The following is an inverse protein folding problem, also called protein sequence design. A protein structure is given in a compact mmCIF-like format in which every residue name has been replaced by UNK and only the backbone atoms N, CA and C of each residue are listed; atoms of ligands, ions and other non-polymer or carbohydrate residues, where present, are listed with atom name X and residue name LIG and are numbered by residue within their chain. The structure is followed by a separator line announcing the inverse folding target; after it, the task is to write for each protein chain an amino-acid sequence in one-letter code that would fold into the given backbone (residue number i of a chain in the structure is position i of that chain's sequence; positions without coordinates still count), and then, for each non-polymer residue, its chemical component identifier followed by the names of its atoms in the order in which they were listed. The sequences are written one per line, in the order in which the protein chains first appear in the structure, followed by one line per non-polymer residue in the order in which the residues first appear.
data_IF_132499480339
#
_entry.id   IF_132499480339
#
_cell.length_a   1.000
_cell.length_b   1.000
_cell.length_c   1.000
_cell.angle_alpha   90.00
_cell.angle_beta   90.00
_cell.angle_gamma   90.00
#
_symmetry.space_group_name_H-M   'P 1'
#
loop_
_entity.id
_entity.type
_entity.pdbx_description
1 polymer ?
#
# COMPACT_ATOMS: atom_id res chain seq x y z
N UNK A 1 8.03 -0.43 3.29
CA UNK A 1 6.49 -1.15 2.40
C UNK A 1 6.25 -0.52 1.36
N UNK A 2 5.65 0.98 1.01
CA UNK A 2 5.33 1.30 -0.05
C UNK A 2 6.94 1.40 -1.40
N UNK A 3 7.34 1.86 -1.32
CA UNK A 3 8.56 1.75 -2.43
C UNK A 3 8.55 0.11 -2.54
N UNK A 4 8.61 -0.69 -1.80
CA UNK A 4 8.53 -2.47 -2.48
C UNK A 4 7.07 -2.74 -2.81
N UNK A 5 6.10 -1.90 -2.67
CA UNK A 5 5.34 -2.15 -2.85
C UNK A 5 4.62 -1.58 -4.53
N UNK A 6 5.39 -0.46 -4.83
CA UNK A 6 5.50 0.50 -5.59
C UNK A 6 6.66 -0.35 -6.97
N UNK A 7 7.51 -0.77 -6.74
CA UNK A 7 8.65 -1.35 -7.33
C UNK A 7 8.07 -3.04 -7.95
N UNK A 8 7.24 -3.18 -7.27
CA UNK A 8 6.81 -4.91 -7.42
C UNK A 8 5.63 -4.50 -8.68
N UNK A 9 4.73 -3.11 -8.48
CA UNK A 9 3.17 -3.22 -9.61
C UNK A 9 4.41 -3.36 -10.97
N UNK A 10 5.37 -2.67 -11.59
CA UNK A 10 5.66 -2.84 -12.30
C UNK A 10 5.55 -4.18 -12.72
N UNK A 11 5.59 -5.82 -12.44
CA UNK A 11 5.68 -6.81 -12.43
C UNK A 11 3.98 -6.96 -12.95
N UNK A 12 2.79 -6.46 -12.41
CA UNK A 12 2.10 -6.27 -12.86
C UNK A 12 1.51 -6.40 -14.03
N UNK A 13 1.84 -4.88 -14.71
CA UNK A 13 1.83 -4.61 -15.96
C UNK A 13 2.17 -6.01 -17.14
N UNK A 14 3.69 -6.07 -16.58
CA UNK A 14 4.81 -6.85 -17.51
C UNK A 14 3.66 -8.46 -17.35
N UNK A 15 3.79 -9.07 -16.23
CA UNK A 15 2.86 -10.36 -16.39
C UNK A 15 1.79 -10.39 -16.72
N UNK A 16 0.72 -9.22 -16.91
CA UNK A 16 -0.32 -9.37 -16.66
C UNK A 16 -0.40 -8.94 -19.01
N UNK A 17 0.74 -8.26 -19.43
CA UNK A 17 0.68 -8.21 -20.32
C UNK A 17 0.95 -9.43 -21.24
N UNK A 18 2.01 -9.83 -21.14
CA UNK A 18 2.49 -11.62 -21.34
C UNK A 18 1.38 -12.55 -21.10
N UNK A 19 0.79 -12.29 -20.15
CA UNK A 19 -0.37 -13.51 -19.63
C UNK A 19 -1.30 -13.09 -20.76
N UNK A 20 -1.84 -12.37 -21.21
CA UNK A 20 -3.02 -11.62 -22.02
C UNK A 20 -2.19 -11.95 -23.66
N UNK A 21 -0.83 -12.10 -23.91
CA UNK A 21 -0.19 -12.02 -25.14
C UNK A 21 -0.17 -13.61 -25.22
N UNK A 22 -0.38 -14.63 -24.45
CA UNK A 22 0.01 -15.87 -24.09
C UNK A 22 1.38 -16.61 -23.95
N UNK A 23 2.60 -15.32 -23.83
CA UNK A 23 4.05 -15.60 -22.82
C UNK A 23 3.99 -15.93 -22.04
N UNK A 24 3.32 -17.40 -21.86
CA UNK A 24 3.18 -17.79 -20.39
C UNK A 24 5.14 -17.68 -19.71
N UNK A 25 5.71 -18.34 -20.43
CA UNK A 25 6.96 -18.86 -19.69
C UNK A 25 8.11 -17.20 -19.68
N UNK A 26 7.22 -16.44 -19.76
CA UNK A 26 8.20 -15.08 -19.22
C UNK A 26 7.40 -14.70 -17.81
N UNK A 27 6.37 -14.87 -17.72
CA UNK A 27 5.70 -14.68 -16.06
C UNK A 27 6.79 -15.44 -15.00
N UNK A 28 7.15 -16.57 -14.91
CA UNK A 28 8.15 -16.87 -14.11
C UNK A 28 9.38 -16.27 -13.64
N UNK A 29 10.08 -15.63 -15.19
CA UNK A 29 11.10 -14.64 -15.42
C UNK A 29 11.21 -13.76 -14.99
N UNK A 30 9.93 -12.98 -14.71
CA UNK A 30 9.55 -11.78 -14.11
C UNK A 30 8.90 -11.54 -12.99
N UNK A 31 8.92 -12.63 -12.43
CA UNK A 31 8.82 -12.91 -10.94
C UNK A 31 10.15 -12.86 -10.36
N UNK A 32 10.97 -13.32 -11.15
CA UNK A 32 12.21 -13.89 -10.49
C UNK A 32 13.48 -12.60 -10.71
N UNK A 33 13.12 -11.88 -11.75
CA UNK A 33 13.76 -10.56 -11.80
C UNK A 33 13.61 -9.51 -10.87
N UNK A 34 12.25 -9.31 -10.82
CA UNK A 34 11.68 -8.63 -10.12
C UNK A 34 12.13 -8.79 -8.33
N UNK A 35 11.74 -10.26 -7.65
CA UNK A 35 12.32 -10.64 -6.66
C UNK A 35 14.07 -10.28 -5.97
N UNK A 36 15.04 -10.46 -7.49
CA UNK A 36 15.99 -9.67 -7.18
C UNK A 36 16.47 -8.72 -7.01
N UNK A 37 15.65 -7.93 -7.86
CA UNK A 37 15.82 -5.78 -7.80
C UNK A 37 15.22 -5.90 -6.37
N UNK A 38 13.92 -6.32 -5.76
CA UNK A 38 13.64 -5.90 -4.85
C UNK A 38 14.82 -6.14 -3.32
N UNK A 39 15.05 -7.34 -3.43
CA UNK A 39 15.73 -7.93 -2.57
C UNK A 39 16.81 -7.00 -2.64
N UNK A 40 17.68 -6.66 -3.79
CA UNK A 40 18.65 -5.81 -3.78
C UNK A 40 18.34 -4.42 -2.98
N UNK A 41 17.37 -3.79 -3.38
CA UNK A 41 16.66 -2.29 -2.99
C UNK A 41 16.53 -2.70 -1.45
N UNK A 42 16.14 -3.86 -1.00
CA UNK A 42 15.42 -4.20 0.11
C UNK A 42 17.09 -3.96 1.04
N UNK A 43 18.10 -4.05 0.71
CA UNK A 43 19.48 -3.82 1.33
C UNK A 43 19.54 -2.21 1.89
N UNK A 44 19.72 -1.56 0.78
CA UNK A 44 19.59 -0.06 1.97
C UNK A 44 18.56 0.36 3.05
N UNK A 45 17.13 -0.55 2.76
CA UNK A 45 15.92 -0.13 3.22
C UNK A 45 16.35 -0.83 4.84
N UNK A 46 16.72 -1.96 4.59
CA UNK A 46 17.28 -2.45 6.17
C UNK A 46 18.63 -2.20 6.58
N UNK A 47 19.96 -1.30 5.67
CA UNK A 47 20.62 -0.62 6.43
C UNK A 47 19.99 0.96 7.17
N UNK A 48 19.57 1.14 6.53
CA UNK A 48 18.61 2.30 7.10
C UNK A 48 17.43 2.41 8.33
N UNK A 49 17.08 0.65 8.48
CA UNK A 49 16.60 -0.02 9.65
C UNK A 49 17.37 -0.34 10.74
N UNK A 50 18.48 -1.03 10.27
CA UNK A 50 19.86 -1.17 11.51
C UNK A 50 20.83 0.06 11.87
N UNK A 51 20.13 1.41 11.61
CA UNK A 51 20.62 2.75 12.07
C UNK A 51 19.20 3.50 12.85
N UNK A 52 18.03 2.58 12.75
CA UNK A 52 17.16 3.38 12.98
C UNK A 52 17.60 4.38 14.65
N UNK A 53 17.85 3.67 15.23
CA UNK A 53 18.33 4.57 16.48
C UNK A 53 19.00 5.50 16.43
N UNK A 54 20.11 5.71 16.25
CA UNK A 54 21.40 7.35 15.79
C UNK A 54 19.85 7.84 15.06
N UNK A 55 19.21 7.39 14.06
CA UNK A 55 19.04 8.33 12.96
C UNK A 55 17.77 9.41 13.76
N UNK A 56 16.55 8.61 14.56
CA UNK A 56 16.17 9.13 15.30
C UNK A 56 16.35 10.25 16.39
N UNK A 57 17.63 9.81 16.78
CA UNK A 57 18.05 10.41 18.03
C UNK A 57 18.63 11.86 17.24
N UNK A 58 19.35 11.33 15.91
CA UNK A 58 19.82 12.70 15.28
C UNK A 58 18.44 13.81 14.92
N UNK A 59 17.41 13.10 14.50
CA UNK A 59 15.95 14.24 14.38
C UNK A 59 15.27 14.27 15.64
N UNK A 60 15.90 14.72 16.96
CA UNK A 60 15.48 14.87 17.88
C UNK A 60 14.65 14.21 19.07
N UNK A 61 14.44 13.14 18.82
CA UNK A 61 13.49 12.12 19.66
C UNK A 61 14.65 11.97 21.26
N UNK A 62 13.51 11.71 22.08
CA UNK A 62 14.42 11.15 23.57
C UNK A 62 15.02 10.03 23.50
N UNK A 63 15.98 9.49 23.64
CA UNK A 63 16.42 8.32 24.06
C UNK A 63 15.81 7.27 24.35
N UNK A 64 14.84 7.48 25.14
CA UNK A 64 14.10 6.10 25.21
C UNK A 64 13.01 6.09 24.12
N UNK A 65 12.55 6.89 23.55
CA UNK A 65 11.42 6.67 21.97
C UNK A 65 12.51 6.04 21.36
N UNK A 66 13.69 6.87 20.87
CA UNK A 66 14.43 6.32 19.65
C UNK A 66 14.87 4.68 20.39
N UNK A 67 15.79 4.51 21.20
CA UNK A 67 15.54 3.01 21.78
C UNK A 67 14.29 2.02 21.73
N UNK A 68 13.08 2.55 22.24
CA UNK A 68 12.35 1.46 21.73
C UNK A 68 11.71 1.63 20.87
N UNK A 69 12.02 2.07 19.52
CA UNK A 69 11.40 2.51 18.27
C UNK A 69 12.22 1.16 17.54
N UNK A 70 13.93 1.79 17.69
CA UNK A 70 14.64 0.84 17.40
C UNK A 70 14.70 -0.50 17.34
N UNK A 71 14.03 -0.97 18.98
CA UNK A 71 14.35 -2.59 19.35
C UNK A 71 13.17 -2.87 17.92
N UNK A 72 12.32 -2.02 17.92
CA UNK A 72 10.37 -3.01 17.09
C UNK A 72 11.31 -2.42 15.65
N UNK A 73 11.83 -1.73 15.63
CA UNK A 73 12.28 -1.45 13.85
C UNK A 73 13.04 -2.81 13.40
N UNK A 74 14.22 -3.41 14.34
CA UNK A 74 14.91 -4.40 14.27
C UNK A 74 14.66 -5.91 14.00
N UNK A 75 13.12 -5.78 14.43
CA UNK A 75 12.64 -7.25 14.08
C UNK A 75 11.60 -7.30 12.90
N UNK A 76 11.65 -5.89 12.36
CA UNK A 76 11.06 -5.86 10.87
C UNK A 76 12.28 -5.73 9.73
N UNK A 77 13.56 -5.75 10.32
CA UNK A 77 14.45 -6.55 8.97
C UNK A 77 14.30 -7.54 7.86
N UNK A 78 13.76 -8.07 8.63
CA UNK A 78 13.44 -9.49 7.85
C UNK A 78 12.43 -9.44 7.11
N UNK A 79 11.69 -8.60 7.51
CA UNK A 79 10.27 -8.10 6.52
C UNK A 79 10.38 -7.51 5.61
N UNK A 80 11.59 -6.61 5.24
CA UNK A 80 11.74 -6.41 4.59
C UNK A 80 11.74 -7.23 2.75
N UNK A 81 13.02 -8.33 3.01
CA UNK A 81 12.73 -9.86 1.79
C UNK A 81 11.45 -10.26 2.32
N UNK A 82 10.74 -10.14 3.25
CA UNK A 82 9.30 -11.11 2.67
C UNK A 82 8.69 -10.30 1.67
N UNK A 83 8.78 -8.85 1.69
CA UNK A 83 7.97 -8.21 1.23
C UNK A 83 8.36 -8.23 -0.41
N UNK A 84 9.81 -7.87 -0.26
CA UNK A 84 10.73 -7.81 -1.54
C UNK A 84 10.09 -9.58 -2.52
N UNK A 85 9.76 -10.31 -2.00
CA UNK A 85 9.63 -12.02 -2.66
C UNK A 85 7.86 -11.82 -2.54
N UNK A 86 7.39 -11.84 -1.57
CA UNK A 86 5.70 -11.74 -1.70
C UNK A 86 5.00 -10.57 -2.64
N UNK A 87 5.38 -9.12 -3.02
CA UNK A 87 4.80 -8.58 -4.36
C UNK A 87 5.27 -9.16 -4.94
N UNK A 88 6.38 -9.61 -5.90
CA UNK A 88 6.31 -10.40 -7.00
C UNK A 88 5.44 -11.84 -7.35
N UNK A 89 5.47 -12.88 -6.18
CA UNK A 89 4.65 -13.64 -6.15
C UNK A 89 3.74 -13.14 -6.12
N UNK A 90 2.33 -12.01 -5.37
CA UNK A 90 1.15 -11.81 -5.61
C UNK A 90 1.06 -11.48 -6.97
N UNK A 91 1.80 -10.81 -7.91
CA UNK A 91 1.39 -9.81 -8.96
C UNK A 91 1.22 -11.46 -9.87
N UNK A 92 2.58 -12.32 -9.90
CA UNK A 92 2.23 -13.22 -10.83
C UNK A 92 1.13 -13.73 -10.63
N UNK A 93 0.83 -14.75 -9.33
CA UNK A 93 -0.45 -15.21 -9.14
C UNK A 93 -1.59 -14.51 -9.45
N UNK A 94 -1.74 -12.82 -9.41
CA UNK A 94 -3.19 -12.12 -10.04
C UNK A 94 -3.03 -11.60 -11.48
N UNK A 95 -1.95 -11.61 -11.90
CA UNK A 95 -1.61 -12.12 -13.68
C UNK A 95 -2.85 -12.88 -14.22
N UNK A 96 -2.74 -14.10 -13.57
CA UNK A 96 -3.20 -15.58 -14.30
C UNK A 96 -4.70 -15.17 -13.61
N UNK A 97 -5.61 -14.24 -12.65
CA UNK A 97 -6.43 -13.90 -11.92
C UNK A 97 -6.45 -15.58 -10.87
N UNK A 98 -5.41 -15.72 -10.24
CA UNK A 98 -5.38 -16.72 -9.50
C UNK A 98 -4.90 -16.14 -8.23
N UNK A 99 -6.32 -15.32 -7.87
CA UNK A 99 -6.82 -15.00 -5.97
C UNK A 99 -6.70 -16.07 -4.64
N UNK A 100 -7.60 -16.77 -5.04
CA UNK A 100 -8.49 -17.15 -3.95
C UNK A 100 -7.10 -17.93 -3.13
N UNK A 101 -6.00 -18.40 -3.59
CA UNK A 101 -4.87 -18.92 -2.68
C UNK A 101 -4.36 -17.90 -1.68
N UNK A 102 -3.93 -16.85 -2.16
CA UNK A 102 -3.56 -15.77 -1.57
C UNK A 102 -4.64 -14.99 -0.59
N UNK A 103 -5.74 -15.23 -0.92
CA UNK A 103 -6.77 -14.71 0.28
C UNK A 103 -6.76 -15.74 1.26
N UNK A 104 -6.85 -16.86 0.95
CA UNK A 104 -7.12 -17.90 2.17
C UNK A 104 -5.47 -18.37 3.06
N UNK A 105 -4.68 -18.02 2.28
CA UNK A 105 -3.46 -18.24 2.96
C UNK A 105 -3.06 -17.30 3.62
N UNK A 106 -3.63 -15.65 3.60
CA UNK A 106 -3.37 -14.64 4.21
C UNK A 106 -4.57 -14.81 5.51
N UNK A 107 -5.83 -15.02 5.27
CA UNK A 107 -6.51 -15.59 6.42
C UNK A 107 -6.45 -16.26 6.95
N UNK A 108 -5.65 -17.49 7.02
CA UNK A 108 -4.68 -18.38 8.07
C UNK A 108 -3.70 -17.92 8.61
N UNK A 109 -2.78 -17.02 8.20
CA UNK A 109 -2.02 -16.19 8.72
C UNK A 109 -1.64 -15.43 9.55
N UNK A 110 -2.86 -14.54 9.14
CA UNK A 110 -3.96 -13.75 10.01
C UNK A 110 -4.40 -14.57 11.46
N UNK A 111 -4.99 -15.34 11.34
CA UNK A 111 -5.20 -16.33 12.52
C UNK A 111 -4.14 -16.67 13.59
N UNK A 112 -3.14 -17.38 12.75
CA UNK A 112 -1.86 -17.92 13.24
C UNK A 112 -1.10 -16.76 14.09
N UNK A 113 -1.13 -15.41 13.53
CA UNK A 113 -0.42 -14.33 13.60
C UNK A 113 -0.87 -14.09 14.81
N UNK A 114 -2.16 -14.20 15.26
CA UNK A 114 -3.27 -13.12 16.54
C UNK A 114 -2.27 -14.58 17.29
N UNK A 115 -2.39 -15.64 17.85
CA UNK A 115 -1.96 -16.80 18.23
C UNK A 115 -0.38 -16.77 18.59
N UNK A 116 0.50 -16.44 17.75
CA UNK A 116 1.82 -16.19 17.82
C UNK A 116 2.30 -15.03 18.60
N UNK A 117 1.57 -13.99 18.36
CA UNK A 117 1.99 -12.80 18.92
C UNK A 117 1.68 -12.86 20.62
N UNK A 118 0.29 -13.50 21.03
CA UNK A 118 -0.20 -13.79 21.84
C UNK A 118 1.19 -14.66 23.18
N UNK A 119 1.43 -15.40 22.12
CA UNK A 119 2.09 -16.53 23.23
C UNK A 119 3.58 -15.47 23.57
N UNK A 120 4.15 -14.81 21.75
CA UNK A 120 5.49 -14.16 22.44
C UNK A 120 5.59 -13.41 23.28
N UNK A 121 4.23 -12.23 23.21
CA UNK A 121 4.15 -11.38 24.14
C UNK A 121 4.13 -11.52 25.48
N UNK A 122 3.02 -12.29 25.54
CA UNK A 122 2.43 -12.13 27.22
C UNK A 122 2.92 -13.63 27.86
N UNK A 123 3.08 -14.97 27.11
CA UNK A 123 3.64 -16.06 27.99
C UNK A 123 5.48 -16.11 27.68
N UNK A 124 6.37 -16.02 26.24
CA UNK A 124 7.27 -15.65 26.58
C UNK A 124 8.23 -14.18 27.09
N UNK A 125 7.31 -12.93 27.09
CA UNK A 125 7.66 -12.04 27.62
C UNK A 125 8.56 -11.78 26.47
N UNK A 126 9.03 -11.52 25.19
CA UNK A 126 9.51 -10.98 24.04
C UNK A 126 9.69 -9.69 24.14
N UNK A 127 8.43 -9.02 24.39
CA UNK A 127 8.10 -7.27 24.29
C UNK A 127 7.82 -6.95 22.38
N UNK A 128 8.22 -5.68 22.72
CA UNK A 128 8.49 -4.92 21.45
C UNK A 128 9.32 -5.82 19.95
N UNK A 129 10.46 -6.70 20.69
CA UNK A 129 10.83 -7.53 19.59
C UNK A 129 10.04 -8.19 19.44
N UNK A 130 9.74 -9.61 20.24
CA UNK A 130 9.34 -10.70 19.97
C UNK A 130 7.82 -9.96 19.36
N UNK A 131 7.50 -9.07 19.48
CA UNK A 131 5.85 -8.53 17.91
C UNK A 131 6.37 -8.26 16.88
N UNK A 132 7.79 -7.36 16.76
CA UNK A 132 7.86 -7.72 15.28
C UNK A 132 8.31 -8.51 14.38
N UNK A 133 9.23 -9.33 15.29
CA UNK A 133 9.59 -10.54 14.63
C UNK A 133 8.74 -11.38 14.41
N UNK A 134 7.29 -11.64 15.62
CA UNK A 134 6.33 -12.28 14.98
C UNK A 134 5.36 -11.81 13.99
N UNK A 135 5.67 -10.98 13.68
CA UNK A 135 4.76 -9.82 12.15
C UNK A 135 5.91 -10.40 11.08
N UNK A 136 7.49 -10.14 11.01
CA UNK A 136 8.31 -10.67 10.17
C UNK A 136 8.16 -12.22 9.76
N UNK A 137 8.20 -13.03 10.68
CA UNK A 137 7.92 -14.55 10.68
C UNK A 137 6.33 -14.58 10.18
N UNK A 138 5.12 -14.11 10.22
CA UNK A 138 4.01 -14.27 9.41
C UNK A 138 4.24 -13.90 8.15
N UNK A 139 4.72 -12.69 7.50
CA UNK A 139 4.88 -12.18 6.51
C UNK A 139 5.71 -13.68 5.69
N UNK A 140 6.85 -14.07 5.81
CA UNK A 140 7.57 -15.54 5.55
C UNK A 140 6.99 -16.62 5.63
N UNK A 141 5.89 -16.37 6.22
CA UNK A 141 4.72 -18.32 6.29
C UNK A 141 4.05 -17.84 5.02
N UNK A 142 3.85 -16.85 4.98
CA UNK A 142 2.81 -16.23 3.54
C UNK A 142 3.83 -16.50 2.21
N UNK A 143 5.31 -15.98 2.24
CA UNK A 143 5.94 -16.29 1.42
C UNK A 143 5.99 -17.75 0.98
N UNK A 144 6.26 -18.55 1.65
CA UNK A 144 6.66 -19.95 1.29
C UNK A 144 5.44 -20.53 1.00
N UNK A 145 4.28 -20.11 1.64
CA UNK A 145 2.89 -20.94 1.56
C UNK A 145 2.76 -20.42 -0.12
N UNK A 146 2.71 -19.20 -0.19
CA UNK A 146 2.23 -18.81 -1.49
C UNK A 146 3.53 -19.44 -2.84
N UNK A 147 4.55 -19.63 -2.43
CA UNK A 147 5.65 -20.09 -3.46
C UNK A 147 5.30 -21.83 -3.68
N UNK A 148 5.16 -22.26 -2.11
CA UNK A 148 4.59 -23.81 -2.28
C UNK A 148 3.30 -23.89 -3.05
N UNK A 149 2.31 -23.10 -3.62
CA UNK A 149 1.36 -23.31 -4.02
C UNK A 149 2.15 -23.01 -5.35
N UNK A 150 2.77 -22.32 -5.87
CA UNK A 150 3.16 -21.54 -7.21
C UNK A 150 3.91 -23.25 -8.44
N UNK A 151 4.64 -23.93 -7.00
CA UNK A 151 5.52 -25.13 -7.68
C UNK A 151 4.35 -26.13 -7.63
N UNK A 152 3.32 -26.62 -6.73
CA UNK A 152 3.05 -27.74 -6.58
C UNK A 152 1.43 -27.26 -7.25
N UNK A 153 0.92 -26.46 -7.85
CA UNK A 153 -0.47 -26.46 -8.50
C UNK A 153 -0.08 -26.57 -10.14
N UNK A 154 -0.93 -27.37 -10.57
CA UNK A 154 -0.99 -27.61 -12.19
C UNK A 154 -1.21 -26.27 -12.79
N UNK A 155 -2.37 -25.45 -12.34
CA UNK A 155 -1.94 -24.13 -12.86
C UNK A 155 -0.95 -23.30 -13.47
N UNK A 156 -0.43 -23.34 -12.43
CA UNK A 156 0.88 -22.71 -12.59
C UNK A 156 2.11 -23.11 -13.23
N UNK A 157 1.99 -24.69 -13.71
CA UNK A 157 2.84 -25.35 -14.27
C UNK A 157 3.55 -24.45 -15.90
N UNK A 158 2.74 -24.31 -16.45
CA UNK A 158 2.93 -23.26 -17.72
C UNK A 158 3.48 -22.20 -17.57
N UNK A 159 3.40 -21.29 -16.57
CA UNK A 159 3.96 -20.18 -16.14
C UNK A 159 4.96 -20.11 -15.39
N UNK A 160 5.39 -21.50 -14.47
CA UNK A 160 6.86 -21.37 -13.61
C UNK A 160 7.25 -22.79 -14.28
N UNK A 161 8.27 -22.56 -15.06
CA UNK A 161 9.54 -23.57 -15.31
C UNK A 161 10.66 -23.75 -14.70
N UNK A 162 10.56 -23.23 -12.92
CA UNK A 162 11.55 -23.00 -12.74
C UNK A 162 12.49 -22.14 -12.49
N UNK A 163 14.03 -21.88 -11.86
CA UNK A 163 14.60 -20.82 -11.66
C UNK A 163 15.60 -21.17 -13.27
N UNK A 164 15.36 -19.44 -13.86
CA UNK A 164 16.51 -18.87 -14.72
C UNK A 164 17.13 -18.18 -14.75
N UNK A 165 18.46 -18.38 -15.58
CA UNK A 165 19.10 -16.94 -15.66
C UNK A 165 18.90 -16.06 -16.37
N UNK A 166 17.98 -15.83 -16.88
CA UNK A 166 17.20 -15.08 -17.22
C UNK A 166 16.43 -13.90 -16.83
N UNK A 167 16.31 -14.36 -15.06
CA UNK A 167 15.78 -13.18 -14.56
C UNK A 167 16.94 -12.26 -13.91
N UNK A 168 18.31 -12.66 -14.58
CA UNK A 168 19.79 -11.74 -14.42
C UNK A 168 19.58 -10.57 -15.57
N UNK A 169 19.10 -10.71 -16.95
CA UNK A 169 19.15 -10.01 -18.12
C UNK A 169 17.90 -8.63 -17.76
N UNK A 170 18.56 -7.86 -18.46
CA UNK A 170 18.00 -6.74 -18.85
C UNK A 170 17.27 -6.13 -17.68
N UNK A 171 18.10 -6.20 -16.15
CA UNK A 171 17.74 -5.43 -15.05
C UNK A 171 17.91 -3.76 -15.13
N UNK A 172 18.79 -2.96 -15.78
CA UNK A 172 18.65 -1.60 -16.00
C UNK A 172 17.06 -0.96 -16.64
N UNK A 173 16.77 -1.36 -17.43
CA UNK A 173 15.44 -1.43 -17.64
C UNK A 173 14.22 -1.64 -17.27
N UNK A 174 14.32 -3.11 -16.48
CA UNK A 174 13.23 -3.10 -14.93
C UNK A 174 13.09 -2.33 -13.97
N UNK A 175 14.67 -2.05 -13.83
CA UNK A 175 14.83 -0.78 -12.21
C UNK A 175 14.51 0.31 -12.74
N UNK A 176 14.53 1.08 -14.18
CA UNK A 176 13.94 2.16 -14.30
C UNK A 176 12.52 2.21 -14.38
N UNK A 177 11.59 0.81 -15.02
CA UNK A 177 10.51 0.87 -14.65
C UNK A 177 9.79 0.82 -13.46
N UNK A 178 10.50 0.14 -12.85
CA UNK A 178 10.14 0.03 -11.13
C UNK A 178 10.55 0.98 -10.25
N UNK A 179 11.49 2.19 -10.54
CA UNK A 179 11.62 3.05 -9.99
C UNK A 179 10.56 4.19 -9.92
N UNK A 180 10.05 4.41 -10.85
CA UNK A 180 9.03 4.84 -11.81
C UNK A 180 7.50 5.17 -10.96
N UNK A 181 7.33 3.52 -11.14
CA UNK A 181 6.15 3.11 -9.86
C UNK A 181 6.10 3.51 -8.58
N UNK A 182 7.45 3.16 -8.30
CA UNK A 182 7.56 3.12 -6.64
C UNK A 182 7.59 4.92 -6.10
N UNK A 183 8.07 6.00 -7.16
CA UNK A 183 7.78 7.27 -7.34
C UNK A 183 6.69 7.49 -6.80
N UNK A 184 5.91 7.42 -8.10
CA UNK A 184 4.44 7.44 -7.86
C UNK A 184 3.37 7.22 -7.00
N UNK A 185 3.35 5.98 -6.19
CA UNK A 185 2.60 5.47 -4.95
C UNK A 185 3.63 6.64 -3.94
N UNK A 186 5.05 6.43 -3.26
CA UNK A 186 5.95 6.89 -2.78
C UNK A 186 5.04 8.56 -2.39
N UNK A 187 4.88 9.21 -3.43
CA UNK A 187 4.44 10.68 -3.52
C UNK A 187 3.32 10.93 -3.21
N UNK A 188 2.32 9.91 -3.44
CA UNK A 188 0.79 9.81 -2.88
C UNK A 188 0.75 9.42 -1.44
N UNK A 189 1.70 8.89 -0.95
CA UNK A 189 1.45 8.16 0.20
C UNK A 189 2.25 9.33 1.64
N UNK A 190 3.54 9.86 0.94
CA UNK A 190 4.05 11.44 1.29
C UNK A 190 3.69 12.02 1.31
N UNK A 191 2.59 12.89 0.44
CA UNK A 191 1.68 13.69 0.58
C UNK A 191 0.85 13.48 2.07
N UNK A 192 0.33 12.68 2.67
CA UNK A 192 -0.19 12.16 3.47
C UNK A 192 0.42 12.54 4.88
N UNK A 193 1.93 12.03 4.74
CA UNK A 193 2.42 12.54 6.17
C UNK A 193 2.87 13.87 5.51
N UNK A 194 3.26 14.37 5.11
CA UNK A 194 3.12 16.15 4.71
C UNK A 194 2.12 17.08 5.51
N UNK A 195 0.69 16.42 5.23
CA UNK A 195 -0.12 17.25 5.86
C UNK A 195 -0.69 16.84 7.48
N UNK A 196 -0.47 15.55 7.59
CA UNK A 196 -0.29 15.87 9.17
C UNK A 196 0.63 16.47 9.85
N UNK A 197 2.08 16.56 9.28
CA UNK A 197 2.88 16.93 9.73
C UNK A 197 2.89 19.07 10.03
N UNK A 198 2.42 19.28 8.61
CA UNK A 198 1.70 20.57 8.91
C UNK A 198 0.33 20.74 9.66
N UNK A 199 -0.11 20.02 10.18
CA UNK A 199 -1.48 19.79 10.82
C UNK A 199 -1.07 20.29 12.26
N UNK A 200 -0.45 19.37 12.42
CA UNK A 200 1.09 19.98 14.03
C UNK A 200 1.14 21.50 14.01
N UNK A 201 1.28 22.06 13.31
CA UNK A 201 1.44 23.75 13.35
C UNK A 201 0.06 23.94 13.50
N UNK A 202 -0.78 24.08 13.34
CA UNK A 202 -2.16 24.87 13.96
C UNK A 202 -2.00 25.30 15.56
N UNK A 203 -2.82 25.85 15.92
CA UNK A 203 -3.00 26.44 17.35
C UNK A 203 -3.34 25.91 17.76
N UNK A 204 -4.08 24.84 17.76
CA UNK A 204 -4.53 23.40 18.64
C UNK A 204 -4.29 22.25 17.85
N UNK A 205 -2.73 21.93 18.20
CA UNK A 205 -2.12 20.79 17.88
C UNK A 205 -2.67 19.60 18.01
N UNK A 206 -3.16 19.52 19.25
CA UNK A 206 -3.69 17.97 20.32
C UNK A 206 -4.85 17.82 19.65
N UNK A 207 -5.71 18.39 19.70
CA UNK A 207 -7.13 18.25 18.96
C UNK A 207 -6.82 18.08 17.81
N UNK A 208 -6.27 18.61 16.83
CA UNK A 208 -6.50 18.67 15.10
C UNK A 208 -5.46 17.04 14.63
N UNK A 209 -4.80 16.92 15.84
CA UNK A 209 -3.64 15.90 15.50
C UNK A 209 -4.70 14.42 16.00
N UNK A 210 -5.26 14.66 16.91
CA UNK A 210 -6.34 13.31 17.54
C UNK A 210 -7.71 13.07 16.56
N UNK A 211 -8.25 14.08 16.01
CA UNK A 211 -9.52 13.90 15.06
C UNK A 211 -8.99 13.78 13.52
N UNK A 212 -7.53 14.39 12.77
CA UNK A 212 -7.02 13.88 11.92
C UNK A 212 -6.85 12.35 11.79
N UNK A 213 -6.52 11.87 13.50
CA UNK A 213 -5.66 10.62 13.13
C UNK A 213 -6.63 9.84 13.14
N UNK A 214 -7.94 9.82 13.46
CA UNK A 214 -9.20 9.19 13.58
C UNK A 214 -9.90 9.06 12.05
N UNK A 215 -10.03 9.79 11.43
CA UNK A 215 -10.36 10.14 10.09
C UNK A 215 -9.32 9.28 9.24
N UNK A 216 -7.98 9.76 9.49
CA UNK A 216 -6.59 8.91 8.47
C UNK A 216 -7.02 7.36 8.74
N UNK A 217 -7.20 6.95 9.74
CA UNK A 217 -7.34 5.66 10.06
C UNK A 217 -8.66 5.24 9.64
N UNK A 218 -9.81 5.57 9.62
CA UNK A 218 -11.13 5.07 8.63
C UNK A 218 -10.98 5.09 7.50
N UNK A 219 -10.39 6.17 6.64
CA UNK A 219 -9.78 6.31 4.96
C UNK A 219 -8.83 5.21 4.95
N UNK A 220 -7.92 5.06 5.99
CA UNK A 220 -6.75 3.83 5.95
C UNK A 220 -7.78 2.36 5.66
N UNK A 221 -8.57 2.11 6.21
CA UNK A 221 -9.85 0.70 6.11
C UNK A 221 -10.24 0.79 4.76
N UNK A 222 -11.05 1.92 4.56
CA UNK A 222 -11.83 2.18 2.95
C UNK A 222 -10.89 1.80 2.17
N UNK A 223 -9.78 2.81 2.15
CA UNK A 223 -8.60 2.55 1.29
C UNK A 223 -7.63 1.19 0.74
N UNK A 224 -7.58 0.19 1.82
CA UNK A 224 -7.55 -1.36 1.34
C UNK A 224 -8.14 -2.00 0.63
N UNK A 225 -9.91 -1.06 0.42
CA UNK A 225 -10.72 -2.12 -0.41
C UNK A 225 -10.56 -1.55 -1.71
N UNK A 226 -9.81 0.08 -2.04
CA UNK A 226 -9.56 0.47 -3.47
C UNK A 226 -8.00 -0.29 -3.81
N UNK A 227 -7.09 -0.42 -3.14
CA UNK A 227 -6.10 -1.22 -3.56
C UNK A 227 -6.70 -2.61 -3.95
N UNK A 228 -7.47 -3.16 -3.56
CA UNK A 228 -8.37 -4.48 -4.05
C UNK A 228 -8.86 -3.96 -5.54
N UNK A 229 -9.60 -2.98 -5.44
CA UNK A 229 -9.63 -2.46 -7.26
C UNK A 229 -8.83 -2.26 -8.25
N UNK A 230 -7.72 -1.51 -7.26
CA UNK A 230 -6.26 -1.17 -8.29
C UNK A 230 -5.98 -2.46 -8.79
N UNK A 231 -5.56 -3.38 -8.05
CA UNK A 231 -4.95 -4.70 -8.47
C UNK A 231 -6.13 -5.23 -9.61
N UNK A 232 -7.55 -5.21 -8.98
CA UNK A 232 -8.25 -6.07 -9.90
C UNK A 232 -8.18 -4.97 -11.70
N UNK A 233 -8.25 -3.91 -11.50
CA UNK A 233 -8.42 -2.52 -12.66
C UNK A 233 -6.70 -3.25 -13.56
N UNK A 234 -5.61 -3.17 -12.93
CA UNK A 234 -4.29 -3.02 -13.19
C UNK A 234 -4.39 -4.93 -14.08
N UNK A 235 -4.81 -5.75 -13.35
CA UNK A 235 -4.93 -7.00 -13.90
C UNK A 235 -5.67 -7.21 -15.24
N UNK A 236 -6.96 -6.90 -15.26
CA UNK A 236 -7.75 -7.05 -15.75
C UNK A 236 -7.22 -5.86 -17.73
N UNK A 237 -7.00 -4.71 -17.10
CA UNK A 237 -6.37 -3.70 -18.30
C UNK A 237 -4.91 -4.18 -18.79
N UNK A 238 -4.35 -4.94 -17.82
CA UNK A 238 -3.33 -5.50 -18.74
C UNK A 238 -3.19 -7.00 -19.70
N UNK A 239 -4.09 -7.55 -19.18
CA UNK A 239 -4.75 -8.63 -19.67
C UNK A 239 -5.02 -8.64 -21.22
N UNK A 240 -6.30 -7.55 -21.14
CA UNK A 240 -7.22 -7.26 -22.12
C UNK A 240 -5.93 -6.76 -23.38
N UNK A 241 -5.08 -5.90 -22.76
CA UNK A 241 -3.97 -5.17 -23.84
C UNK A 241 -3.51 -5.50 -24.48
N UNK A 242 -2.79 -6.91 -23.26
CA UNK A 242 -1.82 -8.22 -24.05
C UNK A 242 -2.37 -8.81 -25.00
N UNK A 243 -3.62 -9.28 -25.10
CA UNK A 243 -4.44 -9.65 -25.89
C UNK A 243 -4.79 -9.20 -27.23
N UNK A 244 -4.75 -7.81 -26.99
CA UNK A 244 -4.66 -7.16 -27.98
C UNK A 244 -6.15 -6.48 -28.05
N UNK A 245 -7.04 -6.80 -27.16
CA UNK A 245 -8.37 -6.07 -26.96
C UNK A 245 -8.56 -4.85 -26.29
N UNK A 246 -8.06 -3.48 -27.47
CA UNK A 246 -8.37 -2.49 -26.52
C UNK A 246 -9.99 -2.22 -25.88
N UNK A 247 -11.18 -2.52 -26.96
CA UNK A 247 -12.71 -2.35 -26.33
C UNK A 247 -12.80 -2.92 -24.97
N UNK A 248 -12.41 -4.45 -24.91
CA UNK A 248 -12.36 -5.18 -23.40
C UNK A 248 -11.71 -4.61 -22.63
N UNK A 249 -10.38 -3.83 -22.65
CA UNK A 249 -9.63 -2.92 -21.83
C UNK A 249 -10.85 -1.80 -21.50
N UNK A 250 -10.67 -1.06 -21.76
CA UNK A 250 -12.02 0.09 -21.91
C UNK A 250 -13.46 -0.42 -20.82
N UNK A 251 -13.87 -1.43 -21.39
CA UNK A 251 -14.88 -1.44 -20.57
C UNK A 251 -14.30 -2.66 -19.18
N UNK A 252 -13.05 -2.98 -19.36
CA UNK A 252 -12.70 -3.08 -17.63
C UNK A 252 -12.92 -1.87 -17.08
N UNK A 253 -12.32 -1.17 -17.14
CA UNK A 253 -11.96 -0.06 -16.64
C UNK A 253 -13.73 1.04 -15.90
N UNK A 254 -14.08 0.91 -16.90
CA UNK A 254 -15.28 1.11 -16.91
C UNK A 254 -15.97 0.36 -15.71
N UNK A 255 -16.56 -1.02 -15.82
CA UNK A 255 -16.77 -1.89 -14.67
C UNK A 255 -16.28 -1.71 -13.53
N UNK A 256 -14.93 -1.53 -13.32
CA UNK A 256 -14.10 -1.48 -12.18
C UNK A 256 -14.28 0.13 -11.02
N UNK A 257 -13.94 0.78 -12.23
CA UNK A 257 -14.52 2.11 -11.67
C UNK A 257 -15.90 2.57 -11.11
N UNK A 258 -16.96 1.74 -11.80
CA UNK A 258 -18.25 1.90 -11.01
C UNK A 258 -18.70 1.08 -10.31
N UNK A 259 -17.97 0.13 -9.82
CA UNK A 259 -18.31 -1.02 -8.69
C UNK A 259 -17.38 -0.24 -7.45
N UNK A 260 -16.22 0.57 -7.63
CA UNK A 260 -15.76 0.84 -6.66
C UNK A 260 -16.04 2.21 -6.35
N UNK A 261 -16.63 2.84 -7.01
CA UNK A 261 -17.81 4.42 -7.15
C UNK A 261 -19.03 3.70 -6.24
N UNK A 262 -19.21 2.95 -6.40
CA UNK A 262 -20.87 2.60 -5.67
C UNK A 262 -20.36 2.07 -4.25
N UNK A 263 -19.32 1.43 -4.39
CA UNK A 263 -18.82 0.70 -2.66
C UNK A 263 -18.18 2.26 -1.75
N UNK A 264 -17.92 2.99 -2.40
CA UNK A 264 -17.40 4.04 -2.22
C UNK A 264 -18.72 5.18 -1.50
N UNK A 265 -19.24 5.16 -2.58
CA UNK A 265 -20.89 5.79 -1.76
C UNK A 265 -21.53 5.56 -0.89
N UNK A 266 -21.06 3.97 -1.15
CA UNK A 266 -22.55 3.14 0.45
C UNK A 266 -21.24 3.29 1.07
N UNK A 267 -20.19 3.19 1.71
CA UNK A 267 -19.31 3.86 3.27
C UNK A 267 -19.56 4.91 3.07
N UNK A 268 -19.68 6.06 2.44
CA UNK A 268 -19.01 7.43 2.82
C UNK A 268 -20.36 7.28 3.60
N UNK A 269 -21.42 6.87 2.75
CA UNK A 269 -23.28 6.91 3.51
C UNK A 269 -23.12 6.86 4.88
N UNK A 270 -22.59 5.37 4.98
CA UNK A 270 -22.67 4.56 6.44
C UNK A 270 -22.04 5.87 7.22
N UNK A 271 -20.35 5.69 6.73
CA UNK A 271 -19.77 7.04 7.79
C UNK A 271 -20.33 8.31 8.34
N UNK A 272 -21.41 8.93 7.35
CA UNK A 272 -22.07 10.08 7.67
C UNK A 272 -23.05 9.60 8.51
N UNK A 273 -23.93 8.58 8.05
CA UNK A 273 -25.03 7.78 9.17
C UNK A 273 -24.30 7.83 10.31
N UNK A 274 -23.21 7.49 10.88
CA UNK A 274 -22.37 7.16 11.90
C UNK A 274 -21.55 8.09 12.29
N UNK A 275 -21.51 9.74 11.96
CA UNK A 275 -21.01 10.64 12.37
C UNK A 275 -20.69 10.59 13.31
N UNK A 276 -21.72 10.76 14.19
CA UNK A 276 -21.53 11.42 15.79
C UNK A 276 -21.17 10.07 16.75
N UNK A 277 -21.17 9.04 16.25
CA UNK A 277 -20.62 7.58 17.13
C UNK A 277 -19.48 7.11 16.74
N UNK A 278 -18.88 6.82 15.77
CA UNK A 278 -17.76 6.22 14.60
C UNK A 278 -16.25 6.51 15.37
N UNK A 279 -16.12 7.87 16.10
CA UNK A 279 -15.35 8.01 16.98
C UNK A 279 -15.08 7.48 17.80
N UNK A 280 -15.97 7.15 18.43
CA UNK A 280 -15.94 6.14 19.98
C UNK A 280 -15.17 4.77 19.91
N UNK A 281 -15.44 4.49 18.90
CA UNK A 281 -14.16 3.06 18.73
C UNK A 281 -12.43 3.45 18.77
N UNK A 282 -12.15 4.70 18.82
CA UNK A 282 -10.72 5.27 19.06
C UNK A 282 -10.51 6.21 19.90
N UNK A 283 -11.58 6.83 20.36
CA UNK A 283 -11.64 7.75 21.38
C UNK A 283 -12.51 8.01 22.07
N UNK A 284 -12.15 8.26 23.73
CA UNK A 284 -13.49 8.34 25.12
C UNK A 284 -13.97 10.05 25.47
N UNK A 285 -13.02 11.03 24.44
CA UNK A 285 -12.79 12.16 24.83
C UNK A 285 -14.37 12.79 23.63
N UNK A 286 -15.15 13.29 24.62
CA UNK A 286 -16.30 13.75 24.09
C UNK A 286 -15.87 15.13 22.63
N UNK A 287 -14.62 15.75 23.29
CA UNK A 287 -14.49 17.10 22.61
C UNK A 287 -13.73 16.34 20.82
N UNK A 288 -12.94 15.50 21.03
CA UNK A 288 -12.30 14.97 20.14
C UNK A 288 -13.51 14.05 19.25
N UNK A 289 -14.52 13.70 19.23
CA UNK A 289 -15.52 12.97 18.80
C UNK A 289 -16.06 13.88 18.18
N UNK A 290 -16.81 15.38 18.33
CA UNK A 290 -17.79 16.54 17.90
C UNK A 290 -16.42 16.78 16.77
N UNK A 291 -15.22 16.79 17.14
CA UNK A 291 -14.24 17.19 15.94
C UNK A 291 -14.33 16.22 15.00
N UNK A 292 -14.31 15.16 15.27
CA UNK A 292 -14.16 14.31 14.09
C UNK A 292 -15.28 14.11 13.05
N UNK A 293 -16.68 14.18 13.96
CA UNK A 293 -18.40 14.57 13.55
C UNK A 293 -18.31 16.07 12.22
N UNK A 294 -17.61 16.31 12.74
CA UNK A 294 -17.72 18.08 12.09
C UNK A 294 -16.87 17.70 10.88
N UNK A 295 -15.47 16.96 11.01
CA UNK A 295 -14.65 16.36 9.67
C UNK A 295 -15.46 15.25 8.95
N UNK A 296 -16.39 14.54 9.22
CA UNK A 296 -17.41 13.10 8.52
C UNK A 296 -17.34 13.91 7.05
N UNK A 297 -18.40 14.75 7.10
CA UNK A 297 -18.46 15.56 5.61
C UNK A 297 -17.74 15.62 4.88
N UNK A 298 -16.13 16.08 5.31
CA UNK A 298 -15.24 16.25 4.22
C UNK A 298 -14.22 14.65 4.01
N UNK A 299 -14.67 13.79 4.90
CA UNK A 299 -13.86 12.31 4.66
C UNK A 299 -14.85 11.96 3.93
N UNK A 300 -16.57 12.13 3.48
CA UNK A 300 -16.85 11.08 2.89
C UNK A 300 -16.89 11.38 1.44
N UNK A 301 -16.43 12.66 1.29
CA UNK A 301 -16.04 13.29 -0.10
C UNK A 301 -14.35 12.86 -0.44
N UNK A 302 -13.70 12.64 0.99
CA UNK A 302 -12.04 12.40 0.81
C UNK A 302 -12.33 10.78 0.32
N UNK A 303 -13.21 9.91 0.80
CA UNK A 303 -13.88 8.08 0.41
C UNK A 303 -14.20 8.25 -0.89
N UNK A 304 -15.06 9.33 -1.76
CA UNK A 304 -15.98 8.33 -2.69
C UNK A 304 -14.73 9.08 -3.64
N UNK A 305 -13.52 9.91 -3.85
CA UNK A 305 -12.46 10.57 -4.61
C UNK A 305 -11.40 9.33 -4.25
N UNK A 306 -11.38 8.58 -2.88
CA UNK A 306 -10.67 7.78 -3.15
C UNK A 306 -10.71 6.03 -2.72
N UNK A 307 -11.90 6.31 -3.43
CA UNK A 307 -12.66 5.15 -4.07
C UNK A 307 -12.41 5.52 -5.78
N UNK A 308 -12.07 6.23 -6.43
CA UNK A 308 -12.28 6.19 -8.04
C UNK A 308 -10.28 6.26 -7.72
N UNK A 309 -9.76 7.26 -7.90
CA UNK A 309 -8.22 7.59 -7.77
C UNK A 309 -7.48 6.46 -8.10
N UNK A 310 -7.58 5.58 -6.80
CA UNK A 310 -6.73 4.64 -6.81
C UNK A 310 -7.42 3.29 -8.12
N UNK A 311 -8.58 3.07 -8.42
CA UNK A 311 -8.86 2.47 -9.77
C UNK A 311 -7.73 3.07 -10.56
N UNK A 312 -7.84 4.38 -11.10
CA UNK A 312 -7.35 4.84 -12.39
C UNK A 312 -6.06 4.81 -12.12
N UNK A 313 -5.74 4.82 -10.93
CA UNK A 313 -3.77 4.75 -10.56
C UNK A 313 -3.46 3.41 -11.17
N UNK A 314 -4.38 1.71 -11.04
CA UNK A 314 -4.18 0.85 -11.26
C UNK A 314 -4.10 0.45 -12.52
N UNK A 315 -5.65 1.42 -13.33
CA UNK A 315 -5.12 1.32 -14.83
C UNK A 315 -4.21 1.72 -15.55
N UNK A 316 -3.79 2.94 -15.30
CA UNK A 316 -2.52 3.54 -15.84
C UNK A 316 -0.81 2.80 -15.44
N UNK A 317 -1.23 1.54 -14.43
CA UNK A 317 -0.15 0.54 -14.28
C UNK A 317 -0.19 -0.28 -15.19
N UNK A 318 -1.63 -0.79 -15.32
CA UNK A 318 -2.15 -1.96 -16.49
C UNK A 318 -1.88 -1.38 -17.68
N UNK A 319 -1.68 -0.20 -18.30
CA UNK A 319 -1.79 0.04 -19.07
C UNK A 319 0.24 0.71 -19.50
N UNK A 320 0.67 0.73 -18.71
CA UNK A 320 2.14 1.16 -18.42
C UNK A 320 2.20 2.73 -18.37
N UNK A 321 1.86 3.54 -18.09
CA UNK A 321 1.49 5.13 -17.84
C UNK A 321 2.91 5.07 -16.47
N UNK A 322 3.16 4.77 -15.91
CA UNK A 322 3.48 4.92 -14.54
C UNK A 322 4.35 6.36 -14.46
N UNK A 323 5.47 6.50 -15.39
CA UNK A 323 6.04 7.46 -15.73
C UNK A 323 5.24 8.88 -15.46
N UNK A 324 4.27 9.13 -16.16
CA UNK A 324 3.39 9.73 -16.74
C UNK A 324 2.45 10.23 -15.48
N UNK A 325 1.78 9.40 -14.87
CA UNK A 325 1.23 9.55 -13.54
C UNK A 325 1.87 10.25 -12.39
N UNK A 326 3.37 9.70 -12.35
CA UNK A 326 4.29 10.35 -11.06
C UNK A 326 4.42 11.44 -11.56
N UNK A 327 4.26 12.19 -12.85
CA UNK A 327 4.67 13.40 -12.72
C UNK A 327 2.83 14.34 -12.84
N UNK A 328 1.88 13.76 -12.82
CA UNK A 328 1.06 14.22 -12.40
C UNK A 328 0.43 14.74 -10.99
N UNK A 329 0.45 13.58 -10.27
CA UNK A 329 1.41 13.02 -8.93
C UNK A 329 2.02 14.56 -8.19
N UNK A 330 2.75 14.31 -9.19
CA UNK A 330 4.05 15.68 -8.34
C UNK A 330 3.27 17.07 -8.15
N UNK A 331 2.76 17.35 -10.00
CA UNK A 331 1.91 18.86 -10.19
C UNK A 331 0.20 18.77 -8.82
N UNK A 332 -0.50 17.60 -9.08
CA UNK A 332 -1.67 17.63 -8.08
C UNK A 332 -1.16 17.85 -6.85
N UNK A 333 -0.44 16.82 -5.82
CA UNK A 333 -0.20 16.37 -4.65
C UNK A 333 0.38 17.72 -4.28
N UNK A 334 1.60 18.14 -4.68
CA UNK A 334 3.07 18.88 -3.83
C UNK A 334 3.04 20.52 -4.63
N UNK A 335 2.40 20.65 -6.09
CA UNK A 335 2.52 22.18 -6.58
C UNK A 335 0.93 22.34 -6.24
N UNK A 336 -0.27 22.21 -6.18
CA UNK A 336 -1.14 22.11 -6.10
C UNK A 336 -2.03 21.84 -4.73
N UNK A 337 -1.91 20.73 -3.89
CA UNK A 337 -2.30 20.60 -2.62
C UNK A 337 -1.59 21.03 -1.72
N UNK A 338 -0.60 20.81 -1.57
CA UNK A 338 0.50 21.10 0.08
C UNK A 338 -0.24 22.46 -0.26
N UNK A 339 0.63 23.64 -1.12
CA UNK A 339 0.20 25.41 -1.03
C UNK A 339 -1.38 25.40 -0.51
N UNK A 340 -2.16 24.85 -1.09
CA UNK A 340 -3.93 24.81 -1.10
C UNK A 340 -4.31 24.65 0.34
N UNK A 341 -3.69 23.48 0.96
CA UNK A 341 -3.80 23.02 2.74
C UNK A 341 -3.07 24.29 3.86
N UNK A 342 -2.10 24.77 3.24
CA UNK A 342 -1.42 25.28 3.97
C UNK A 342 -2.43 27.06 4.09
N UNK A 343 -2.65 27.42 2.71
CA UNK A 343 -3.69 28.53 2.20
C UNK A 343 -4.76 28.49 3.67
N UNK A 344 -5.57 27.42 3.28
CA UNK A 344 -6.82 27.21 3.76
C UNK A 344 -6.94 26.90 5.05
N UNK A 345 -5.80 26.35 5.56
CA UNK A 345 -5.49 25.98 7.01
C UNK A 345 -5.36 27.34 8.00
N UNK A 346 -4.17 27.88 7.76
CA UNK A 346 -3.46 29.10 8.28
C UNK A 346 -4.26 30.21 8.23
N UNK A 347 -4.39 30.81 6.70
CA UNK A 347 -4.88 32.01 5.95
C UNK A 347 -6.16 31.75 6.68
N UNK A 348 -6.52 31.07 5.92
CA UNK A 348 -8.41 31.59 5.96
C UNK A 348 -9.29 30.64 6.80
N UNK A 349 -8.04 30.26 8.08
CA UNK A 349 -7.94 29.68 9.23
C UNK A 349 -9.28 28.50 9.27
N UNK A 350 -9.10 27.60 8.25
CA UNK A 350 -10.28 26.39 8.00
C UNK A 350 -9.27 25.77 8.91
N UNK A 351 -8.86 25.39 9.79
CA UNK A 351 -7.47 24.83 10.59
C UNK A 351 -7.76 22.98 9.61
N UNK A 352 -8.34 22.40 10.72
CA UNK A 352 -7.46 20.83 10.53
C UNK A 352 -8.59 20.53 9.30
N UNK A 353 -9.71 21.18 8.60
CA UNK A 353 -10.66 20.93 7.96
C UNK A 353 -10.01 21.34 6.17
N UNK A 354 -8.91 21.90 6.54
CA UNK A 354 -7.99 22.56 5.27
C UNK A 354 -7.39 20.89 4.48
N UNK A 355 -7.11 20.38 5.51
CA UNK A 355 -6.48 19.49 5.03
C UNK A 355 -7.30 18.13 4.42
N UNK A 356 -8.86 18.01 4.62
CA UNK A 356 -9.71 17.31 3.84
C UNK A 356 -10.14 18.25 2.71
N UNK A 357 -10.36 19.44 2.60
CA UNK A 357 -9.85 20.43 1.12
C UNK A 357 -8.75 19.54 0.05
N UNK A 358 -7.54 19.96 0.36
CA UNK A 358 -6.49 19.99 -0.33
C UNK A 358 -5.83 18.78 -0.36
#
# INVERSE_FOLDING_TARGET
MFLQLGMGSAVETLCGQAYGGHKYDMLGTYLQRSAVILCCTGIPLAVIYAFSEPLLLLLGQSSEIARAASIFVYGLIPQIFAYAINFPIQKFLQAQSIVLPSAYISTATLVLHLLLSWVVVYKVGLGLLGASLVLSLSWWIIVVAQFAYIIMSPTCRRTWTGFTIKAFSGLPEFLKLSAASAVMLCLETWYYQVMVLIAGLLPNPELSLDSLSVCLTISAWVFMISIGFNAAASVRVSNELGAGNPKSAFFSVWVVTVLSAIIAVVLAVVIMCFRNYISYIFTEGERVSDAVADLCPLLAITIILNGIQPVLSGVAVGCGWQQFVAYVNVGCYYIVGVPLGVLLGFVFNFGVKAFGVA
#
